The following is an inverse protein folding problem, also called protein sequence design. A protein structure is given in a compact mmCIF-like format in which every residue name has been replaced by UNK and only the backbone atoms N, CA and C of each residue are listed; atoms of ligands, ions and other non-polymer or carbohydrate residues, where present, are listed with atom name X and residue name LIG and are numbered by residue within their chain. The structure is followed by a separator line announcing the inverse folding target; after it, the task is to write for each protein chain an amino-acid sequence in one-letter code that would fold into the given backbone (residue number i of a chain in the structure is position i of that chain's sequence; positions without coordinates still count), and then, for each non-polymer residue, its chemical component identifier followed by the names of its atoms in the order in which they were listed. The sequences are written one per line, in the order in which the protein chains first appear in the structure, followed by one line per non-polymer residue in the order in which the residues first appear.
data_IF_459503379245
#
_entry.id   IF_459503379245
#
_cell.length_a   1.000
_cell.length_b   1.000
_cell.length_c   1.000
_cell.angle_alpha   90.00
_cell.angle_beta   90.00
_cell.angle_gamma   90.00
#
_symmetry.space_group_name_H-M   'P 1'
#
loop_
_entity.id
_entity.type
_entity.pdbx_description
1 polymer ?
#
# COMPACT_ATOMS: atom_id res chain seq x y z
N UNK A 1 16.47 1.23 9.88
CA UNK A 1 15.72 1.97 8.79
C UNK A 1 14.92 2.65 9.54
N UNK A 2 14.31 3.59 9.87
CA UNK A 2 13.45 4.47 10.45
C UNK A 2 11.79 3.51 9.68
N UNK A 3 10.96 3.32 9.80
CA UNK A 3 9.19 3.22 10.32
C UNK A 3 9.16 3.93 9.04
N UNK A 4 8.40 3.94 7.69
CA UNK A 4 8.20 4.55 7.33
C UNK A 4 6.52 4.83 7.13
N UNK A 5 6.25 6.52 7.35
CA UNK A 5 4.98 7.16 7.61
C UNK A 5 4.09 6.98 6.46
N UNK A 6 4.58 7.34 5.06
CA UNK A 6 3.87 7.51 4.20
C UNK A 6 4.61 6.67 2.95
N UNK A 7 3.60 5.60 1.93
CA UNK A 7 4.25 4.56 1.56
C UNK A 7 4.56 5.33 0.15
N UNK A 8 5.82 4.98 -0.26
CA UNK A 8 6.59 5.20 -1.64
C UNK A 8 5.81 5.66 -2.56
N UNK A 9 5.47 6.38 -3.32
CA UNK A 9 5.22 6.69 -4.68
C UNK A 9 5.75 7.65 -5.47
N UNK A 10 6.36 7.18 -6.73
CA UNK A 10 6.72 8.11 -8.13
C UNK A 10 5.94 8.83 -8.40
N UNK A 11 5.82 10.08 -8.31
CA UNK A 11 4.91 11.04 -9.46
C UNK A 11 5.11 10.62 -10.75
N UNK A 12 6.75 10.74 -11.14
CA UNK A 12 7.35 10.94 -11.85
C UNK A 12 7.57 9.96 -13.10
N UNK A 13 6.93 8.36 -12.37
CA UNK A 13 7.26 6.66 -12.70
C UNK A 13 5.49 6.94 -13.08
N UNK A 14 4.78 7.39 -12.13
CA UNK A 14 3.45 6.81 -12.33
C UNK A 14 3.02 5.31 -12.30
N UNK A 15 1.79 5.27 -12.79
CA UNK A 15 1.54 3.85 -12.33
C UNK A 15 1.56 3.41 -14.03
N UNK A 16 1.56 1.94 -14.09
CA UNK A 16 1.99 0.79 -12.57
C UNK A 16 3.32 1.37 -12.12
N UNK A 17 3.48 1.25 -11.06
CA UNK A 17 5.07 0.66 -10.16
C UNK A 17 5.12 0.06 -8.94
N UNK A 18 6.12 -0.60 -8.41
CA UNK A 18 6.27 -1.63 -7.56
C UNK A 18 7.31 -0.80 -6.82
N UNK A 19 7.57 -1.07 -5.47
CA UNK A 19 8.27 -0.20 -4.07
C UNK A 19 8.42 -1.29 -3.36
N UNK A 20 9.74 -1.14 -2.83
CA UNK A 20 9.75 -2.11 -1.25
C UNK A 20 9.96 -1.38 -0.19
N UNK A 21 9.18 -1.64 0.97
CA UNK A 21 9.20 -0.79 2.39
C UNK A 21 9.66 -2.22 3.26
N UNK A 22 9.76 -0.87 4.56
CA UNK A 22 9.79 -1.77 5.77
C UNK A 22 9.01 -1.07 6.76
N UNK A 23 7.84 -1.60 6.65
CA UNK A 23 7.27 -1.32 8.43
C UNK A 23 7.25 -2.12 9.57
N UNK A 24 7.28 -1.88 11.05
CA UNK A 24 7.30 -2.62 11.64
C UNK A 24 8.44 -3.59 12.15
N UNK A 25 9.63 -3.18 11.27
CA UNK A 25 10.67 -4.27 11.13
C UNK A 25 10.99 -5.03 9.96
N UNK A 26 9.09 -5.27 9.65
CA UNK A 26 9.33 -6.40 8.67
C UNK A 26 9.02 -5.33 7.09
N UNK A 27 9.33 -6.54 6.22
CA UNK A 27 9.67 -6.01 5.00
C UNK A 27 7.94 -6.35 4.12
N UNK A 28 7.67 -5.55 2.77
CA UNK A 28 6.74 -5.52 2.20
C UNK A 28 7.03 -5.33 0.77
N UNK A 29 6.61 -5.76 -0.29
CA UNK A 29 6.61 -4.91 -1.76
C UNK A 29 5.42 -4.31 -1.91
N UNK A 30 5.01 -3.60 -2.47
CA UNK A 30 4.28 -2.41 -2.63
C UNK A 30 3.87 -2.43 -4.34
N UNK A 31 2.50 -3.10 -5.17
CA UNK A 31 2.60 -2.82 -6.20
C UNK A 31 1.21 -1.74 -6.47
N UNK A 32 1.49 -0.73 -6.80
CA UNK A 32 0.60 0.26 -7.38
C UNK A 32 0.19 0.15 -9.08
N UNK A 33 -1.08 0.06 -9.23
CA UNK A 33 -1.59 -0.13 -10.12
C UNK A 33 -2.63 1.13 -10.62
N UNK A 34 -3.19 1.59 -11.20
CA UNK A 34 -4.47 2.86 -12.07
C UNK A 34 -4.92 1.77 -12.80
N UNK A 35 -6.62 1.63 -12.55
CA UNK A 35 -7.61 1.43 -13.40
C UNK A 35 -8.17 1.91 -14.50
N UNK A 36 -7.66 2.21 -15.67
CA UNK A 36 -8.11 3.45 -16.62
C UNK A 36 -9.81 3.59 -16.65
N UNK A 37 -10.39 2.14 -16.55
CA UNK A 37 -11.66 1.77 -17.08
C UNK A 37 -12.81 2.21 -15.60
N UNK A 38 -12.27 2.15 -14.46
CA UNK A 38 -13.00 2.45 -13.03
C UNK A 38 -12.30 3.75 -12.72
N UNK A 39 -11.59 4.45 -13.12
CA UNK A 39 -10.96 5.59 -12.95
C UNK A 39 -10.43 5.57 -10.98
N UNK A 40 -9.98 4.34 -11.30
CA UNK A 40 -9.04 3.72 -9.55
C UNK A 40 -8.06 3.29 -9.44
N UNK A 41 -7.24 4.06 -8.57
CA UNK A 41 -6.09 2.94 -8.15
C UNK A 41 -6.06 1.81 -7.18
N UNK A 42 -5.50 0.63 -7.43
CA UNK A 42 -5.20 -0.40 -6.54
C UNK A 42 -3.88 -0.49 -5.74
N UNK A 43 -3.43 -1.22 -4.79
CA UNK A 43 -2.55 -1.57 -4.39
C UNK A 43 -3.03 -2.85 -3.89
N UNK A 44 -1.91 -3.39 -4.19
CA UNK A 44 -1.00 -4.81 -3.76
C UNK A 44 -0.43 -4.38 -2.40
N UNK A 45 -0.07 -4.94 -1.36
CA UNK A 45 0.77 -5.51 -0.38
C UNK A 45 1.15 -6.72 -0.51
N UNK A 46 2.23 -7.05 -0.11
CA UNK A 46 3.05 -8.38 0.09
C UNK A 46 3.89 -8.33 1.10
N UNK A 47 4.26 -9.13 1.68
CA UNK A 47 5.09 -9.86 2.79
C UNK A 47 6.05 -10.15 2.04
N UNK A 48 7.57 -9.91 2.37
CA UNK A 48 8.76 -10.51 1.57
C UNK A 48 9.02 -11.58 1.56
N UNK A 49 8.90 -11.73 3.36
CA UNK A 49 9.36 -13.54 4.21
C UNK A 49 9.10 -14.62 3.38
N UNK A 50 7.42 -14.30 3.25
CA UNK A 50 6.97 -15.89 2.67
C UNK A 50 6.36 -15.31 1.41
N UNK A 51 5.80 -13.77 0.74
CA UNK A 51 5.46 -13.59 -0.39
C UNK A 51 3.89 -13.93 -0.46
N UNK A 52 3.50 -13.62 0.65
CA UNK A 52 2.24 -13.62 1.41
C UNK A 52 1.42 -12.18 0.71
N UNK A 53 0.18 -12.51 0.15
CA UNK A 53 -0.58 -10.90 -0.22
C UNK A 53 -1.30 -10.28 1.73
N UNK A 54 -0.77 -9.80 2.07
CA UNK A 54 -2.10 -8.34 2.97
C UNK A 54 -2.59 -8.33 3.06
N UNK A 55 -2.43 -7.60 1.48
CA UNK A 55 -4.02 -6.11 1.00
C UNK A 55 -3.58 -6.61 0.09
N UNK A 56 -4.95 -6.58 -0.68
CA UNK A 56 -5.31 -6.10 -2.00
C UNK A 56 -6.39 -5.44 -2.16
N UNK A 57 -6.70 -4.46 -3.01
CA UNK A 57 -8.01 -3.34 -2.79
C UNK A 57 -7.79 -2.46 -3.69
N UNK A 58 -8.94 -1.69 -3.92
CA UNK A 58 -8.94 -0.18 -4.23
C UNK A 58 -9.07 0.66 -3.45
N UNK A 59 -7.95 1.96 -3.75
CA UNK A 59 -7.49 2.77 -2.69
C UNK A 59 -8.59 3.57 -2.93
N UNK A 60 -9.34 3.50 -1.95
CA UNK A 60 -10.35 5.18 -1.36
C UNK A 60 -9.80 5.99 -0.81
N UNK A 61 -9.98 7.44 -1.33
CA UNK A 61 -9.51 8.29 -0.58
C UNK A 61 -10.69 8.28 1.07
N UNK A 62 -9.68 8.94 1.78
CA UNK A 62 -9.95 8.90 3.30
C UNK A 62 -10.66 8.16 3.97
N UNK A 63 -10.70 6.60 3.71
CA UNK A 63 -11.17 5.27 3.51
C UNK A 63 -9.98 5.01 4.08
N UNK A 64 -9.63 4.74 5.75
CA UNK A 64 -8.84 3.91 6.39
C UNK A 64 -8.63 2.10 5.82
N UNK A 65 -7.63 1.29 6.14
CA UNK A 65 -7.69 0.25 5.98
C UNK A 65 -7.09 -0.77 6.41
N UNK A 66 -7.32 -1.58 7.41
CA UNK A 66 -6.79 -2.35 8.16
C UNK A 66 -5.69 -3.69 7.71
N UNK A 67 -4.44 -3.37 7.73
CA UNK A 67 -4.15 -4.53 7.24
C UNK A 67 -3.35 -5.76 7.89
N UNK A 68 -4.07 -6.99 8.04
CA UNK A 68 -4.32 -7.84 8.83
C UNK A 68 -3.38 -8.82 8.47
N UNK A 69 -2.47 -9.55 9.41
CA UNK A 69 -1.87 -10.94 8.94
C UNK A 69 -3.03 -12.25 8.48
N UNK A 70 -3.11 -12.73 7.21
CA UNK A 70 -3.66 -13.88 6.60
C UNK A 70 -4.23 -14.90 7.85
N UNK A 71 -3.17 -15.70 8.52
CA UNK A 71 -3.36 -16.69 9.58
C UNK A 71 -3.38 -16.08 10.94
N UNK A 72 -3.23 -14.97 11.40
CA UNK A 72 -2.95 -14.83 12.96
C UNK A 72 -5.03 -13.92 12.90
N UNK A 73 -4.85 -12.86 11.83
CA UNK A 73 -5.76 -11.72 12.07
C UNK A 73 -5.42 -10.77 12.98
N UNK A 74 -4.30 -10.79 13.09
CA UNK A 74 -3.78 -9.40 13.81
C UNK A 74 -3.34 -8.54 13.23
N UNK A 75 -3.95 -7.13 13.51
CA UNK A 75 -4.03 -6.30 12.75
C UNK A 75 -2.01 -5.68 12.71
N UNK A 76 -1.54 -5.34 11.52
CA UNK A 76 -0.16 -5.16 11.61
C UNK A 76 0.47 -4.23 11.08
N UNK A 77 -0.34 -3.27 10.60
CA UNK A 77 -0.66 -1.74 10.21
C UNK A 77 -1.86 -1.51 9.93
N UNK A 78 -2.27 -0.23 9.56
CA UNK A 78 -3.42 0.58 9.04
C UNK A 78 -3.02 1.28 7.68
N UNK A 79 -3.31 1.48 7.06
CA UNK A 79 -3.17 2.72 6.01
C UNK A 79 -4.17 3.96 5.63
N UNK A 80 -4.32 4.83 5.23
CA UNK A 80 -4.82 5.82 4.87
C UNK A 80 -4.49 6.51 3.67
N UNK A 81 -5.38 5.73 2.37
CA UNK A 81 -4.95 6.81 0.92
C UNK A 81 -6.06 8.38 1.78
N UNK A 82 -4.69 9.28 1.11
CA UNK A 82 -5.32 10.35 1.43
C UNK A 82 -5.22 11.21 0.20
N UNK A 83 -4.72 10.98 -0.99
CA UNK A 83 -4.76 12.04 -2.00
C UNK A 83 -4.66 10.71 -3.38
N UNK A 84 -5.40 10.19 -3.57
CA UNK A 84 -4.81 8.85 -4.91
C UNK A 84 -5.67 9.45 -6.62
N UNK A 85 -5.16 9.68 -7.50
CA UNK A 85 -5.70 10.35 -8.41
C UNK A 85 -4.37 9.70 -9.41
N UNK A 86 -5.05 9.55 -11.11
CA UNK A 86 -3.81 9.50 -12.09
C UNK A 86 -2.41 9.83 -11.80
N UNK A 87 -2.17 10.90 -11.44
CA UNK A 87 -1.02 11.06 -10.69
C UNK A 87 0.27 10.69 -9.77
N UNK A 88 -0.31 10.41 -8.69
CA UNK A 88 -0.25 10.25 -7.85
C UNK A 88 -1.04 9.53 -6.53
N UNK A 89 -0.09 9.06 -5.86
CA UNK A 89 -0.96 7.64 -4.54
C UNK A 89 0.02 8.51 -3.06
N UNK A 90 -1.13 9.31 -2.58
CA UNK A 90 -0.56 9.44 -1.57
C UNK A 90 -1.09 8.43 0.09
N UNK A 91 -0.22 7.63 0.53
CA UNK A 91 -0.96 6.77 1.38
C UNK A 91 -0.22 6.77 2.63
N UNK A 92 -1.04 7.16 3.80
CA UNK A 92 -0.38 7.23 5.26
C UNK A 92 -0.52 5.60 5.91
N UNK A 93 0.83 5.65 6.64
CA UNK A 93 0.70 4.14 7.61
C UNK A 93 0.65 4.97 9.30
N UNK A 94 0.31 3.85 9.37
CA UNK A 94 -0.23 3.82 11.46
C UNK A 94 0.39 2.62 11.73
N UNK A 95 1.49 2.42 11.97
CA UNK A 95 2.00 0.95 12.54
C UNK A 95 2.70 1.31 14.10
#
# INVERSE_FOLDING_TARGET
MPSVKVLPFDPKLGYPQKQLVKINNTAYRLFYRWNYQGNFAVLRIRRLEDDEIVFEGKLVEKNPFEIKDPQTYETLFVILPWNVNEKTAEVWVFA
#
